data_IF_065808390809
#
_entry.id   IF_065808390809
#
_cell.length_a   1.000
_cell.length_b   1.000
_cell.length_c   1.000
_cell.angle_alpha   90.00
_cell.angle_beta   90.00
_cell.angle_gamma   90.00
#
_symmetry.space_group_name_H-M   'P 1'
#
loop_
_entity.id
_entity.type
_entity.pdbx_description
1 polymer ?
#
# COMPACT_ATOMS: atom_id res chain seq x y z
N UNK A 1 -26.37 9.38 -0.89
CA UNK A 1 -24.94 10.72 -1.40
C UNK A 1 -26.01 11.15 -2.40
N UNK A 2 -26.36 12.29 -2.64
CA UNK A 2 -27.18 12.89 -3.84
C UNK A 2 -25.81 13.67 -5.06
N UNK A 3 -26.34 13.58 -6.35
CA UNK A 3 -25.11 13.62 -7.46
C UNK A 3 -23.94 14.94 -6.70
N UNK A 4 -25.50 16.18 -6.65
CA UNK A 4 -24.90 17.30 -6.07
C UNK A 4 -23.71 17.26 -4.88
N UNK A 5 -24.01 16.41 -4.10
CA UNK A 5 -22.68 16.74 -2.89
C UNK A 5 -21.50 15.72 -3.23
N UNK A 6 -21.66 15.11 -4.33
CA UNK A 6 -20.14 14.27 -4.71
C UNK A 6 -19.52 15.44 -5.77
N UNK A 7 -20.37 16.50 -6.15
CA UNK A 7 -19.74 17.17 -7.25
C UNK A 7 -19.16 18.15 -6.38
N UNK A 8 -19.75 19.22 -5.36
CA UNK A 8 -19.36 19.67 -4.39
C UNK A 8 -17.24 19.50 -3.74
N UNK A 9 -17.77 17.91 -3.12
CA UNK A 9 -16.68 17.15 -2.59
C UNK A 9 -15.63 17.28 -3.55
N UNK A 10 -15.95 17.40 -5.01
CA UNK A 10 -14.61 16.77 -5.65
C UNK A 10 -14.23 18.26 -6.34
N UNK A 11 -14.92 19.44 -6.30
CA UNK A 11 -14.77 20.59 -6.50
C UNK A 11 -14.33 21.44 -5.19
N UNK A 12 -14.18 21.15 -3.79
CA UNK A 12 -13.37 21.33 -2.60
C UNK A 12 -11.75 20.67 -2.58
N UNK A 13 -11.82 19.34 -2.71
CA UNK A 13 -10.54 18.93 -2.54
C UNK A 13 -9.78 19.25 -3.52
N UNK A 14 -10.42 19.42 -5.11
CA UNK A 14 -9.74 20.11 -6.32
C UNK A 14 -9.22 21.35 -6.15
N UNK A 15 -10.29 22.35 -5.68
CA UNK A 15 -9.39 23.54 -5.17
C UNK A 15 -8.30 23.54 -4.28
N UNK A 16 -8.50 22.51 -2.83
CA UNK A 16 -7.83 22.37 -1.81
C UNK A 16 -6.41 22.16 -2.46
N UNK A 17 -6.49 20.45 -3.93
CA UNK A 17 -5.01 20.15 -3.99
C UNK A 17 -4.62 21.23 -5.28
N UNK A 18 -4.96 22.05 -5.99
CA UNK A 18 -4.62 23.07 -6.79
C UNK A 18 -3.68 24.20 -5.89
N UNK A 19 -4.63 24.62 -4.99
CA UNK A 19 -3.49 25.90 -4.14
C UNK A 19 -2.20 24.78 -3.92
N UNK A 20 -2.77 23.73 -2.94
CA UNK A 20 -1.22 22.85 -2.45
C UNK A 20 -0.14 22.49 -3.68
N UNK A 21 -0.93 22.12 -4.70
CA UNK A 21 0.45 22.20 -6.08
C UNK A 21 1.13 23.30 -6.52
N UNK A 22 0.47 24.91 -6.61
CA UNK A 22 0.77 26.09 -6.71
C UNK A 22 1.61 26.60 -5.37
N UNK A 23 1.42 25.79 -4.54
CA UNK A 23 2.65 26.55 -3.21
C UNK A 23 3.71 25.37 -3.35
N UNK A 24 3.23 24.35 -3.78
CA UNK A 24 4.91 23.41 -3.99
C UNK A 24 6.02 23.76 -5.13
N UNK A 25 5.31 24.40 -6.21
CA UNK A 25 5.43 24.85 -7.35
C UNK A 25 6.47 26.08 -7.21
N UNK A 26 6.03 26.98 -6.43
CA UNK A 26 6.08 28.20 -5.98
C UNK A 26 7.68 28.05 -4.68
N UNK A 27 8.10 27.06 -4.06
CA UNK A 27 8.93 26.67 -3.24
C UNK A 27 10.15 26.37 -4.01
N UNK A 28 9.96 26.22 -5.27
CA UNK A 28 11.30 25.71 -6.56
C UNK A 28 11.50 24.55 -6.21
N UNK A 29 12.80 24.01 -6.24
CA UNK A 29 13.35 22.82 -5.84
C UNK A 29 12.83 22.03 -4.56
N UNK A 30 12.95 22.42 -3.29
CA UNK A 30 12.78 21.87 -2.35
C UNK A 30 10.91 21.82 -2.52
N UNK A 31 9.74 22.30 -2.69
CA UNK A 31 8.65 21.93 -3.33
C UNK A 31 8.31 20.24 -3.98
N UNK A 32 9.56 20.42 -5.01
CA UNK A 32 9.66 19.15 -5.50
C UNK A 32 10.05 17.97 -4.90
N UNK A 33 11.37 18.24 -3.92
CA UNK A 33 11.76 17.11 -3.18
C UNK A 33 10.67 16.97 -1.73
N UNK A 34 9.74 17.49 -1.36
CA UNK A 34 8.81 17.58 -0.28
C UNK A 34 7.60 16.61 -1.32
N UNK A 35 6.96 17.13 -2.37
CA UNK A 35 6.05 16.32 -3.32
C UNK A 35 6.71 15.03 -3.68
N UNK A 36 8.09 14.83 -4.02
CA UNK A 36 8.21 13.40 -3.96
C UNK A 36 8.41 12.58 -3.10
N UNK A 37 8.41 13.12 -1.47
CA UNK A 37 8.18 12.90 -0.14
C UNK A 37 7.03 12.01 -0.08
N UNK A 38 6.01 13.23 -0.17
CA UNK A 38 4.74 12.85 0.08
C UNK A 38 4.06 11.78 -0.72
N UNK A 39 4.55 11.55 -2.21
CA UNK A 39 3.85 10.34 -3.01
C UNK A 39 4.49 8.89 -2.37
N UNK A 40 5.84 9.18 -2.24
CA UNK A 40 6.14 7.74 -1.94
C UNK A 40 5.54 7.16 -0.33
N UNK A 41 5.32 8.10 0.55
CA UNK A 41 4.94 8.34 1.80
C UNK A 41 3.72 7.39 1.32
N UNK A 42 2.34 8.49 0.93
CA UNK A 42 1.39 7.96 0.26
C UNK A 42 1.38 6.28 -0.42
N UNK A 43 1.99 5.87 -1.59
CA UNK A 43 1.85 4.82 -1.80
C UNK A 43 2.43 3.63 -0.13
N UNK A 44 3.14 4.18 0.45
CA UNK A 44 3.77 3.18 1.70
C UNK A 44 2.52 2.54 2.55
N UNK A 45 1.71 4.08 2.96
CA UNK A 45 0.47 3.69 3.38
C UNK A 45 -0.49 2.79 2.89
N UNK A 46 -0.64 3.24 1.32
CA UNK A 46 -1.80 2.66 1.09
C UNK A 46 -1.58 1.16 0.68
N UNK A 47 -0.26 0.52 0.35
CA UNK A 47 0.46 -0.93 0.50
C UNK A 47 0.18 -1.55 1.78
N UNK A 48 -0.02 -0.81 3.04
CA UNK A 48 -0.04 -1.45 4.45
C UNK A 48 -1.98 -1.81 5.12
N UNK A 49 -2.85 -2.20 3.92
CA UNK A 49 -3.75 -2.15 4.58
C UNK A 49 -4.05 -3.74 3.62
N UNK A 50 -3.00 -4.40 2.96
CA UNK A 50 -3.19 -5.55 2.33
C UNK A 50 -2.18 -6.44 3.28
N UNK A 51 -2.24 -6.57 4.00
CA UNK A 51 -1.17 -7.61 4.85
C UNK A 51 -2.35 -8.77 5.15
N UNK A 52 -3.78 -9.10 4.93
CA UNK A 52 -4.52 -10.07 5.18
C UNK A 52 -4.22 -10.90 3.95
N UNK A 53 -3.60 -10.45 3.49
CA UNK A 53 -3.53 -11.59 2.11
C UNK A 53 -2.01 -12.50 1.96
N UNK A 54 -1.56 -11.92 3.00
CA UNK A 54 -0.39 -13.03 3.29
C UNK A 54 -0.38 -14.60 3.68
N UNK A 55 -0.62 -15.61 2.35
CA UNK A 55 -1.07 -16.35 2.82
C UNK A 55 -0.64 -17.27 3.64
N UNK A 56 -1.38 -17.82 5.02
CA UNK A 56 -0.66 -18.55 6.19
C UNK A 56 0.29 -19.63 5.73
N UNK A 57 1.61 -19.48 6.40
CA UNK A 57 2.77 -20.46 5.83
C UNK A 57 3.77 -21.11 6.84
N UNK A 58 3.54 -22.76 7.23
CA UNK A 58 4.11 -22.58 7.86
C UNK A 58 5.54 -24.00 7.36
N UNK A 59 6.71 -23.53 8.21
CA UNK A 59 8.06 -24.09 7.87
C UNK A 59 7.90 -25.56 8.31
N UNK A 60 8.90 -26.62 7.00
CA UNK A 60 9.13 -27.67 7.16
C UNK A 60 10.30 -28.14 8.80
N UNK A 61 9.88 -28.64 8.94
CA UNK A 61 10.98 -28.55 10.85
C UNK A 61 12.21 -29.53 10.10
N UNK A 62 12.42 -30.08 8.91
CA UNK A 62 12.77 -31.16 8.54
C UNK A 62 14.26 -30.43 7.41
N UNK A 63 13.23 -29.12 6.61
CA UNK A 63 13.62 -28.46 5.57
C UNK A 63 14.05 -27.26 5.70
N UNK A 64 12.98 -26.57 6.01
CA UNK A 64 12.69 -25.40 6.29
C UNK A 64 11.60 -24.26 4.99
N UNK A 65 11.75 -24.99 4.09
CA UNK A 65 11.09 -24.77 3.25
C UNK A 65 9.79 -24.36 3.46
N UNK A 66 8.89 -23.44 2.77
CA UNK A 66 7.59 -22.74 3.11
C UNK A 66 6.41 -23.41 2.68
N UNK A 67 5.74 -24.28 3.60
CA UNK A 67 4.18 -24.68 2.87
C UNK A 67 2.77 -24.29 3.31
N UNK A 68 1.67 -24.98 3.19
CA UNK A 68 0.73 -24.27 3.59
C UNK A 68 0.40 -24.54 4.96
N UNK A 69 -0.54 -24.31 5.57
CA UNK A 69 -0.82 -24.78 6.95
C UNK A 69 -1.55 -25.78 7.19
N UNK A 70 -2.05 -26.74 6.43
CA UNK A 70 -3.30 -27.43 5.75
C UNK A 70 -2.36 -28.94 5.10
N UNK A 71 -0.82 -28.65 4.92
CA UNK A 71 -0.23 -29.72 4.35
C UNK A 71 0.50 -30.58 5.10
N UNK A 72 0.18 -31.77 4.63
CA UNK A 72 0.46 -33.08 6.10
C UNK A 72 1.80 -33.56 5.19
N UNK A 73 2.37 -33.00 3.81
CA UNK A 73 3.75 -33.60 3.65
C UNK A 73 4.13 -32.48 3.12
N UNK A 74 5.27 -32.16 3.21
CA UNK A 74 6.41 -31.51 2.54
C UNK A 74 6.68 -31.47 0.87
N UNK A 75 6.18 -30.68 -0.01
CA UNK A 75 6.63 -30.73 -1.07
C UNK A 75 8.06 -30.49 -1.94
N UNK A 76 9.18 -30.35 -1.08
CA UNK A 76 10.21 -30.34 -1.16
C UNK A 76 11.14 -31.35 -0.90
N UNK A 77 10.84 -32.27 0.42
CA UNK A 77 11.81 -32.87 0.86
C UNK A 77 10.87 -34.58 1.28
N UNK A 78 9.64 -33.95 0.95
CA UNK A 78 8.59 -35.52 1.60
C UNK A 78 8.17 -35.59 2.81
N UNK A 79 8.93 -35.24 3.75
CA UNK A 79 8.78 -35.42 5.47
C UNK A 79 7.34 -34.79 5.75
N UNK A 80 6.74 -35.35 6.53
CA UNK A 80 5.62 -34.80 7.64
C UNK A 80 5.53 -33.48 7.91
N UNK A 81 5.26 -32.83 7.79
CA UNK A 81 4.51 -31.10 8.15
C UNK A 81 4.22 -30.53 9.68
#
# INVERSE_FOLDING_TARGET
>A
MTEGSRLILYLLFGIVGFVILLVLLSLGPLGWFLAAFLIIAAIAYSGRGDDDARPDRTNCAACGAPNPPDSETCKHCGSAI
#
